data_IF_290846176445
#
_entry.id   IF_290846176445
#
_cell.length_a   1.000
_cell.length_b   1.000
_cell.length_c   1.000
_cell.angle_alpha   90.00
_cell.angle_beta   90.00
_cell.angle_gamma   90.00
#
_symmetry.space_group_name_H-M   'P 1'
#
loop_
_entity.id
_entity.type
_entity.pdbx_description
1 polymer ?
#
# COMPACT_ATOMS: atom_id res chain seq x y z
N UNK A 1 -81.91 -45.27 5.96
CA UNK A 1 -81.39 -44.87 7.61
C UNK A 1 -80.19 -43.94 7.18
N UNK A 2 -80.44 -42.86 7.89
CA UNK A 2 -79.65 -41.81 7.75
C UNK A 2 -78.13 -41.75 8.57
N UNK A 3 -77.17 -41.73 7.93
CA UNK A 3 -75.92 -41.64 8.45
C UNK A 3 -75.07 -40.01 8.36
N UNK A 4 -75.34 -39.22 9.17
CA UNK A 4 -74.57 -38.02 9.09
C UNK A 4 -72.98 -38.16 9.36
N UNK A 5 -72.05 -37.90 8.43
CA UNK A 5 -70.49 -37.81 8.37
C UNK A 5 -70.29 -36.61 8.97
N UNK A 6 -70.03 -36.43 9.81
CA UNK A 6 -69.31 -34.91 10.67
C UNK A 6 -67.62 -34.95 9.77
N UNK A 7 -67.85 -34.11 9.12
CA UNK A 7 -66.46 -33.23 8.60
C UNK A 7 -65.90 -32.52 9.43
N UNK A 8 -64.75 -32.87 10.09
CA UNK A 8 -63.99 -31.99 10.71
C UNK A 8 -62.69 -31.12 10.14
N UNK A 9 -63.07 -30.08 10.18
CA UNK A 9 -62.04 -28.62 9.45
C UNK A 9 -61.11 -28.74 9.95
N UNK A 10 -59.62 -29.59 9.50
CA UNK A 10 -58.23 -29.55 10.05
C UNK A 10 -57.96 -27.86 9.59
N UNK A 11 -57.77 -26.98 10.92
CA UNK A 11 -57.42 -25.84 11.09
C UNK A 11 -55.63 -25.82 10.66
N UNK A 12 -55.14 -25.74 9.76
CA UNK A 12 -53.50 -25.97 9.16
C UNK A 12 -53.65 -24.30 9.86
N UNK A 13 -52.42 -23.95 10.53
CA UNK A 13 -52.10 -22.91 11.34
C UNK A 13 -50.37 -22.72 10.57
N UNK A 14 -50.60 -21.73 9.56
CA UNK A 14 -49.17 -22.14 8.74
C UNK A 14 -48.46 -21.60 9.52
N UNK A 15 -47.36 -21.85 10.43
CA UNK A 15 -46.47 -20.95 11.52
C UNK A 15 -45.56 -20.40 10.43
N UNK A 16 -45.36 -18.98 9.87
CA UNK A 16 -44.24 -18.24 9.30
C UNK A 16 -43.30 -18.39 9.96
N UNK A 17 -42.22 -19.33 9.76
CA UNK A 17 -40.83 -18.84 10.03
C UNK A 17 -40.14 -18.26 9.68
N UNK A 18 -39.83 -16.52 10.63
CA UNK A 18 -39.61 -15.62 9.95
C UNK A 18 -38.05 -15.45 9.85
N UNK A 19 -37.30 -16.04 8.49
CA UNK A 19 -35.85 -15.76 8.49
C UNK A 19 -35.49 -14.35 8.87
N UNK A 20 -34.93 -14.20 10.14
CA UNK A 20 -33.91 -13.14 10.77
C UNK A 20 -32.65 -13.08 9.61
N UNK A 21 -32.65 -12.08 8.96
CA UNK A 21 -31.24 -12.50 8.40
C UNK A 21 -30.38 -11.42 9.20
N UNK A 22 -29.35 -12.62 9.28
CA UNK A 22 -28.26 -12.13 10.11
C UNK A 22 -27.37 -10.94 8.93
N UNK A 23 -27.68 -9.55 8.90
CA UNK A 23 -26.92 -8.75 8.58
C UNK A 23 -25.35 -9.02 9.23
N UNK A 24 -24.74 -9.24 8.60
CA UNK A 24 -23.03 -9.73 9.28
C UNK A 24 -21.88 -8.28 8.48
N UNK A 25 -22.44 -7.53 9.48
CA UNK A 25 -21.55 -6.14 9.63
C UNK A 25 -19.88 -6.13 9.19
N UNK A 26 -19.53 -6.26 7.94
CA UNK A 26 -18.22 -6.51 8.00
C UNK A 26 -17.47 -4.97 8.63
N UNK A 27 -16.98 -5.66 9.90
CA UNK A 27 -16.10 -4.36 10.88
C UNK A 27 -14.48 -4.23 9.95
N UNK A 28 -14.63 -3.31 9.17
CA UNK A 28 -13.35 -2.93 7.85
C UNK A 28 -12.55 -3.01 9.23
N UNK A 29 -10.89 -3.78 9.38
CA UNK A 29 -10.11 -3.38 10.09
C UNK A 29 -9.33 -2.12 9.72
N UNK A 30 -9.01 -1.25 10.66
CA UNK A 30 -8.39 -0.14 10.05
C UNK A 30 -6.74 -0.27 9.83
N UNK A 31 -6.22 0.37 8.65
CA UNK A 31 -4.94 -0.42 8.17
C UNK A 31 -4.18 0.20 9.09
N UNK A 32 -3.09 -0.66 9.52
CA UNK A 32 -2.25 -0.03 10.22
C UNK A 32 -1.16 0.86 10.15
N UNK A 33 -0.92 1.82 10.87
CA UNK A 33 -0.16 2.80 10.92
C UNK A 33 1.20 2.69 10.35
N UNK A 34 1.67 3.26 9.31
CA UNK A 34 3.00 3.12 8.76
C UNK A 34 4.12 3.53 10.46
N UNK A 35 4.74 2.15 10.48
CA UNK A 35 6.32 2.30 11.30
C UNK A 35 7.12 3.11 10.69
N UNK A 36 7.57 3.73 11.08
CA UNK A 36 9.19 4.59 10.89
C UNK A 36 10.05 4.04 11.56
N UNK A 37 9.91 3.11 13.08
CA UNK A 37 11.09 2.52 13.40
C UNK A 37 11.45 1.17 12.71
N UNK A 38 10.34 0.68 12.21
CA UNK A 38 10.75 -1.00 10.97
C UNK A 38 11.54 -0.27 9.82
N UNK A 39 10.42 0.78 9.28
CA UNK A 39 10.81 1.46 8.36
C UNK A 39 12.45 1.53 8.14
N UNK A 40 13.19 2.44 9.05
CA UNK A 40 14.77 2.57 9.77
C UNK A 40 15.65 1.03 9.33
N UNK A 41 14.84 -0.09 9.93
CA UNK A 41 15.29 -0.79 9.88
C UNK A 41 15.41 -1.65 8.14
N UNK A 42 14.54 -1.41 7.23
CA UNK A 42 14.12 -1.68 6.77
C UNK A 42 15.18 -0.59 5.56
N UNK A 43 15.49 0.44 5.85
CA UNK A 43 16.46 1.58 5.43
C UNK A 43 17.54 1.06 5.17
N UNK A 44 17.85 0.35 5.91
CA UNK A 44 19.65 0.09 5.74
C UNK A 44 20.08 -0.57 4.91
N UNK A 45 19.12 -1.00 3.86
CA UNK A 45 19.54 -1.59 2.74
C UNK A 45 19.76 -0.44 1.98
N UNK A 46 19.24 0.68 1.49
CA UNK A 46 18.93 2.20 1.15
C UNK A 46 20.16 2.62 1.35
N UNK A 47 20.40 2.47 2.91
CA UNK A 47 21.90 3.63 3.30
C UNK A 47 23.30 3.27 2.72
N UNK A 48 22.93 1.91 2.27
CA UNK A 48 24.35 1.49 1.52
C UNK A 48 24.79 2.56 0.42
N UNK A 49 23.42 2.85 -0.59
CA UNK A 49 23.75 3.78 -1.70
C UNK A 49 23.42 5.03 -1.32
N UNK A 50 22.31 5.66 -0.92
CA UNK A 50 21.88 6.77 -0.45
C UNK A 50 22.80 7.44 1.01
N UNK A 51 23.84 7.40 1.14
CA UNK A 51 24.46 8.10 2.02
C UNK A 51 24.07 9.70 1.58
N UNK A 52 24.76 10.21 2.72
CA UNK A 52 25.19 11.89 2.35
C UNK A 52 26.87 12.10 2.24
N UNK A 53 27.36 10.96 1.90
CA UNK A 53 28.85 11.08 1.05
C UNK A 53 28.62 11.71 -0.42
N UNK A 54 29.48 12.62 -0.09
CA UNK A 54 29.94 13.35 -1.95
C UNK A 54 30.58 12.25 -2.95
N UNK A 55 30.36 11.05 -3.09
CA UNK A 55 30.34 9.93 -3.63
C UNK A 55 29.68 8.79 -3.70
N UNK A 56 28.67 9.07 -2.91
CA UNK A 56 27.14 8.20 -2.74
C UNK A 56 26.39 7.71 -3.86
N UNK A 57 26.52 6.48 -4.25
CA UNK A 57 26.27 5.02 -5.53
C UNK A 57 25.03 6.08 -6.05
N UNK A 58 23.62 6.58 -5.02
CA UNK A 58 22.58 7.24 -5.16
C UNK A 58 22.33 8.79 -4.45
N UNK A 59 21.34 9.48 -4.65
CA UNK A 59 21.05 10.84 -4.59
C UNK A 59 20.82 10.93 -2.86
N UNK A 60 21.34 12.08 -2.17
CA UNK A 60 20.28 11.89 -1.08
C UNK A 60 19.01 12.03 -0.70
N UNK A 61 18.28 11.25 0.15
CA UNK A 61 16.72 10.85 0.20
C UNK A 61 16.21 12.44 1.01
N UNK A 62 16.95 13.38 1.79
CA UNK A 62 16.38 14.24 2.14
C UNK A 62 15.67 15.11 1.95
N UNK A 63 14.76 15.25 2.04
CA UNK A 63 13.75 16.22 1.34
C UNK A 63 12.86 15.43 0.24
N UNK A 64 13.25 14.04 0.14
CA UNK A 64 12.50 13.47 -1.29
C UNK A 64 11.41 13.95 -1.78
N UNK A 65 10.13 13.46 -0.48
CA UNK A 65 8.85 13.66 -0.56
C UNK A 65 8.55 15.12 -1.10
N UNK A 66 7.57 15.33 -2.01
CA UNK A 66 7.29 16.34 -2.69
C UNK A 66 8.45 16.98 -3.19
N UNK A 67 9.45 16.70 -4.00
CA UNK A 67 10.54 16.60 -4.74
C UNK A 67 10.60 16.28 -6.32
N UNK A 68 10.89 17.14 -6.91
CA UNK A 68 10.42 16.70 -8.53
C UNK A 68 11.63 15.07 -8.86
N UNK A 69 11.23 14.85 -9.71
CA UNK A 69 12.20 13.37 -9.93
C UNK A 69 13.07 13.78 -10.72
N UNK A 70 14.60 13.23 -10.53
CA UNK A 70 15.71 13.58 -11.54
C UNK A 70 15.91 15.12 -11.37
N UNK A 71 15.58 15.86 -10.10
CA UNK A 71 15.92 17.33 -9.98
C UNK A 71 17.05 17.57 -9.09
N UNK A 72 18.18 17.02 -8.66
CA UNK A 72 19.19 17.67 -7.64
C UNK A 72 20.40 17.91 -8.92
N UNK A 73 20.92 18.97 -8.49
CA UNK A 73 21.70 19.22 -9.46
C UNK A 73 22.82 18.38 -8.82
N UNK A 74 23.18 18.33 -7.31
CA UNK A 74 24.77 17.31 -7.04
C UNK A 74 24.71 15.69 -7.48
N UNK A 75 23.71 15.34 -7.98
CA UNK A 75 23.72 13.84 -8.68
C UNK A 75 23.39 13.53 -9.61
N UNK A 76 24.31 12.87 -10.55
CA UNK A 76 23.99 12.42 -12.11
C UNK A 76 23.05 11.15 -12.32
N UNK A 77 22.01 12.01 -12.53
CA UNK A 77 20.73 10.61 -12.82
C UNK A 77 21.01 10.04 -14.68
N UNK A 78 20.05 8.74 -14.20
CA UNK A 78 19.66 8.28 -15.52
C UNK A 78 18.92 9.76 -16.58
N UNK A 79 18.78 9.45 -17.99
CA UNK A 79 18.05 10.42 -18.99
C UNK A 79 17.06 10.03 -18.45
N UNK A 80 15.93 8.78 -18.20
CA UNK A 80 14.92 8.08 -17.85
C UNK A 80 14.26 8.95 -16.21
N UNK A 81 15.12 9.36 -15.38
CA UNK A 81 14.84 9.74 -14.33
C UNK A 81 14.33 11.18 -14.16
N UNK A 82 15.30 11.73 -15.32
CA UNK A 82 15.47 13.52 -15.55
C UNK A 82 14.20 13.46 -16.50
N UNK A 83 13.89 12.81 -17.16
CA UNK A 83 12.16 12.92 -18.06
C UNK A 83 11.39 12.18 -17.24
N UNK A 84 11.61 11.60 -16.04
CA UNK A 84 10.23 11.18 -15.72
C UNK A 84 8.92 12.08 -14.73
N UNK A 85 9.05 13.07 -15.19
CA UNK A 85 7.79 13.90 -15.05
C UNK A 85 6.89 14.03 -14.10
N UNK A 86 6.95 13.85 -12.84
CA UNK A 86 6.24 13.47 -11.89
C UNK A 86 7.56 14.10 -10.09
N UNK A 87 6.29 14.29 -9.61
CA UNK A 87 6.93 14.64 -7.94
C UNK A 87 7.07 12.77 -7.23
N UNK A 88 8.08 13.08 -6.33
CA UNK A 88 7.63 12.25 -5.52
C UNK A 88 6.81 11.75 -4.20
N UNK A 89 5.89 11.81 -4.16
CA UNK A 89 4.83 11.66 -3.42
C UNK A 89 5.15 9.95 -2.57
N UNK A 90 3.95 10.08 -1.77
CA UNK A 90 4.19 8.62 -1.00
C UNK A 90 3.56 7.68 -2.14
N UNK A 91 2.66 7.79 -2.74
CA UNK A 91 2.07 7.17 -4.05
C UNK A 91 2.82 6.25 -4.76
N UNK A 92 3.68 7.62 -5.53
CA UNK A 92 4.73 7.67 -6.73
C UNK A 92 6.06 6.70 -5.48
N UNK A 93 6.41 7.02 -4.82
CA UNK A 93 7.63 5.99 -3.90
C UNK A 93 7.35 4.43 -3.99
N UNK A 94 5.80 4.72 -3.11
CA UNK A 94 4.99 3.02 -3.11
C UNK A 94 5.24 2.32 -4.96
N UNK A 95 4.93 3.29 -5.49
CA UNK A 95 4.99 2.49 -6.40
C UNK A 95 6.60 1.77 -7.57
N UNK A 96 7.43 2.74 -7.04
CA UNK A 96 8.67 2.92 -7.57
C UNK A 96 9.43 2.09 -6.57
N UNK A 97 9.32 1.91 -5.14
CA UNK A 97 9.51 0.88 -4.39
C UNK A 97 9.44 -0.88 -4.28
N UNK A 98 8.15 -0.85 -4.82
CA UNK A 98 8.21 -2.24 -5.62
C UNK A 98 8.16 -2.84 -6.92
N UNK A 99 8.80 -1.54 -7.46
CA UNK A 99 9.26 -2.30 -9.27
C UNK A 99 10.01 -0.85 -9.44
N UNK A 100 10.85 -0.68 -9.49
CA UNK A 100 11.90 0.80 -10.02
C UNK A 100 11.79 0.74 -11.62
N UNK A 101 12.13 -0.22 -12.19
CA UNK A 101 12.12 -0.59 -13.47
C UNK A 101 10.45 -0.53 -13.88
N UNK A 102 9.57 -1.02 -13.66
CA UNK A 102 8.29 -0.76 -14.15
C UNK A 102 7.91 0.78 -13.82
N UNK A 103 8.23 1.39 -12.73
CA UNK A 103 7.94 2.99 -12.55
C UNK A 103 8.84 3.87 -13.08
N UNK A 104 9.91 3.31 -13.87
CA UNK A 104 10.76 4.67 -14.47
C UNK A 104 11.83 3.26 -15.06
N UNK A 105 11.33 2.94 -16.19
CA UNK A 105 12.51 2.16 -16.97
C UNK A 105 13.40 2.90 -17.40
N UNK A 106 14.62 2.12 -17.25
CA UNK A 106 15.53 2.93 -17.64
C UNK A 106 16.70 3.38 -16.76
N UNK A 107 16.15 3.73 -14.92
CA UNK A 107 16.66 3.92 -14.49
C UNK A 107 17.31 3.08 -14.22
N UNK A 108 19.00 3.37 -13.15
CA UNK A 108 20.10 3.33 -13.04
C UNK A 108 20.42 2.77 -12.00
N UNK A 109 18.74 2.40 -10.77
CA UNK A 109 19.37 1.75 -9.28
C UNK A 109 19.06 0.45 -9.03
N UNK A 110 20.21 -0.14 -9.02
CA UNK A 110 20.24 -1.49 -9.09
C UNK A 110 19.00 -2.32 -7.47
N UNK A 111 18.34 -2.19 -7.96
CA UNK A 111 17.49 -2.82 -6.84
C UNK A 111 15.84 -2.99 -7.35
N UNK A 112 15.89 -4.62 -6.99
CA UNK A 112 14.79 -4.89 -8.02
C UNK A 112 13.16 -4.78 -6.99
N UNK A 113 13.09 -4.26 -6.08
CA UNK A 113 12.14 -4.01 -5.57
C UNK A 113 11.84 -4.45 -3.72
N UNK A 114 11.15 -4.07 -3.32
CA UNK A 114 10.03 -4.37 -2.08
C UNK A 114 9.12 -5.30 -2.17
N UNK A 115 9.24 -6.74 -1.73
CA UNK A 115 8.32 -7.77 -1.88
C UNK A 115 7.06 -7.55 -1.16
N UNK A 116 7.05 -6.79 0.54
CA UNK A 116 5.92 -6.51 0.88
C UNK A 116 5.99 -5.14 0.92
N UNK A 117 4.25 -4.49 0.77
CA UNK A 117 3.92 -3.71 0.53
C UNK A 117 3.79 -2.42 1.79
N UNK A 118 3.93 -3.23 3.25
CA UNK A 118 3.91 -2.84 4.01
C UNK A 118 6.00 -2.00 4.39
N UNK A 119 6.58 -3.03 3.98
CA UNK A 119 8.08 -2.39 3.81
C UNK A 119 8.43 -1.67 3.64
N UNK A 120 7.40 -0.35 2.32
CA UNK A 120 7.46 -0.21 1.24
C UNK A 120 6.41 1.36 1.81
N UNK A 121 5.19 1.34 2.94
CA UNK A 121 4.99 2.22 3.81
C UNK A 121 5.82 2.82 5.03
N UNK A 122 6.43 1.68 5.39
CA UNK A 122 6.95 2.08 6.49
C UNK A 122 8.53 2.50 6.46
N UNK A 123 9.28 2.14 5.29
CA UNK A 123 10.44 2.90 4.73
C UNK A 123 9.58 4.43 4.29
N UNK A 124 8.97 4.50 3.09
CA UNK A 124 8.38 6.09 3.39
C UNK A 124 8.21 6.83 3.94
N UNK A 125 7.42 6.36 5.52
CA UNK A 125 7.67 6.99 7.09
C UNK A 125 8.68 7.51 7.27
N UNK A 126 9.82 6.40 7.33
CA UNK A 126 10.83 6.94 7.88
C UNK A 126 11.86 7.72 6.86
N UNK A 127 11.84 7.51 5.79
CA UNK A 127 12.34 8.88 4.53
C UNK A 127 11.96 10.08 4.67
N UNK A 128 10.33 10.25 5.43
CA UNK A 128 10.05 11.26 5.51
C UNK A 128 10.44 12.29 6.87
N UNK A 129 11.19 11.80 7.55
CA UNK A 129 11.75 11.93 8.99
C UNK A 129 13.25 12.32 8.73
N UNK A 130 13.99 12.13 7.81
CA UNK A 130 15.22 12.76 6.94
C UNK A 130 15.18 14.12 6.72
N UNK A 131 16.11 14.97 7.90
CA UNK A 131 16.35 16.26 7.51
C UNK A 131 17.69 16.42 7.13
#
# INVERSE_FOLDING_TARGET
MHSVGLVMKANERRLAIGAAGLLAVALAQPAAAADAEHGKQVFQACAACHSDKPDALGPSLVGVIGRKAGSRDDFRYSNAMMRAGFNWDEGSLRQYLADPQAKVKGNRMPFSGLADPKDADDVIAYIGTLK
#
